data_IF_453219701879
#
_entry.id   IF_453219701879
#
_cell.length_a   1.000
_cell.length_b   1.000
_cell.length_c   1.000
_cell.angle_alpha   90.00
_cell.angle_beta   90.00
_cell.angle_gamma   90.00
#
_symmetry.space_group_name_H-M   'P 1'
#
loop_
_entity.id
_entity.type
_entity.pdbx_description
1 polymer ?
#
# COMPACT_ATOMS: atom_id res chain seq x y z
N UNK A 1 -5.73 -10.57 0.33
CA UNK A 1 -4.26 -11.09 1.08
C UNK A 1 -4.09 -11.55 1.69
N UNK A 2 -3.56 -13.00 2.22
CA UNK A 2 -3.37 -13.58 3.72
C UNK A 2 -3.67 -12.81 4.71
N UNK A 3 -3.10 -11.13 5.15
CA UNK A 3 -2.99 -10.71 6.85
C UNK A 3 -5.27 -10.10 6.43
N UNK A 4 -5.18 -10.03 5.35
CA UNK A 4 -6.86 -9.73 5.46
C UNK A 4 -7.46 -10.88 6.04
N UNK A 5 -7.27 -12.07 4.96
CA UNK A 5 -7.77 -13.34 5.71
C UNK A 5 -7.56 -13.75 7.33
N UNK A 6 -6.66 -13.21 7.49
CA UNK A 6 -5.96 -14.31 9.03
C UNK A 6 -6.27 -13.04 9.81
N UNK A 7 -6.93 -11.87 9.31
CA UNK A 7 -7.29 -11.06 10.54
C UNK A 7 -9.07 -11.10 10.30
N UNK A 8 -9.48 -11.86 9.48
CA UNK A 8 -10.98 -11.92 9.50
C UNK A 8 -11.55 -13.68 10.59
N UNK A 9 -10.76 -13.81 10.20
CA UNK A 9 -10.81 -15.30 10.71
C UNK A 9 -10.82 -15.23 11.83
N UNK A 10 -9.55 -14.23 12.77
CA UNK A 10 -9.97 -13.99 14.03
C UNK A 10 -11.27 -13.06 14.70
N UNK A 11 -11.74 -12.80 13.90
CA UNK A 11 -13.00 -11.90 14.11
C UNK A 11 -14.32 -13.32 14.01
N UNK A 12 -14.19 -14.49 13.82
CA UNK A 12 -14.83 -14.98 13.60
C UNK A 12 -15.34 -15.54 11.99
N UNK A 13 -14.96 -15.43 10.99
CA UNK A 13 -15.80 -15.63 9.58
C UNK A 13 -14.20 -16.91 9.75
N UNK A 14 -15.74 -18.26 9.45
CA UNK A 14 -14.88 -19.42 9.34
C UNK A 14 -14.63 -19.71 7.60
N UNK A 15 -15.80 -18.94 6.68
CA UNK A 15 -15.46 -19.29 5.49
C UNK A 15 -14.80 -18.07 4.55
N UNK A 16 -12.92 -18.41 4.39
CA UNK A 16 -12.09 -17.27 3.90
C UNK A 16 -11.80 -17.65 3.02
N UNK A 17 -11.46 -16.71 2.09
CA UNK A 17 -10.16 -17.25 0.97
C UNK A 17 -9.42 -16.00 0.63
N UNK A 18 -8.22 -16.03 0.34
CA UNK A 18 -7.23 -15.14 0.18
C UNK A 18 -6.74 -15.29 -1.06
N UNK A 19 -6.94 -14.36 -2.19
CA UNK A 19 -6.36 -14.05 -3.25
C UNK A 19 -4.82 -14.37 -2.97
N UNK A 20 -3.97 -14.62 -4.18
CA UNK A 20 -2.50 -14.32 -3.58
C UNK A 20 -2.35 -13.30 -5.02
N UNK A 21 -1.69 -12.53 -4.43
CA UNK A 21 -0.94 -10.81 -5.32
C UNK A 21 -2.03 -9.49 -5.41
N UNK A 22 -2.76 -9.62 -6.53
CA UNK A 22 -3.45 -8.28 -7.09
C UNK A 22 -4.57 -8.35 -6.92
N UNK A 23 -5.12 -7.23 -7.48
CA UNK A 23 -6.62 -7.05 -7.77
C UNK A 23 -7.35 -8.54 -8.95
N UNK A 24 -5.99 -8.72 -10.10
CA UNK A 24 -6.61 -9.31 -10.75
C UNK A 24 -6.83 -10.73 -10.57
N UNK A 25 -5.85 -11.26 -9.49
CA UNK A 25 -6.05 -12.31 -8.70
C UNK A 25 -6.98 -12.44 -8.29
N UNK A 26 -7.59 -11.01 -7.51
CA UNK A 26 -9.20 -11.54 -6.48
C UNK A 26 -10.04 -11.48 -7.65
N UNK A 27 -9.70 -10.90 -8.73
CA UNK A 27 -11.03 -10.94 -10.06
C UNK A 27 -11.52 -12.67 -10.27
N UNK A 28 -10.35 -13.19 -10.49
CA UNK A 28 -10.00 -14.36 -11.22
C UNK A 28 -10.78 -15.37 -9.78
N UNK A 29 -10.46 -15.34 -8.78
CA UNK A 29 -10.72 -16.03 -7.16
C UNK A 29 -12.27 -15.85 -7.44
N UNK A 30 -12.75 -14.64 -7.40
CA UNK A 30 -14.37 -14.55 -7.43
C UNK A 30 -15.38 -15.22 -8.71
N UNK A 31 -14.46 -15.37 -9.55
CA UNK A 31 -14.93 -15.66 -10.79
C UNK A 31 -14.96 -17.10 -10.77
N UNK A 32 -13.65 -18.02 -10.18
CA UNK A 32 -14.02 -19.39 -9.91
C UNK A 32 -14.73 -20.09 -8.75
N UNK A 33 -14.71 -19.11 -7.69
CA UNK A 33 -15.68 -19.54 -6.25
C UNK A 33 -17.23 -18.69 -6.39
N UNK A 34 -17.64 -18.25 -7.11
CA UNK A 34 -19.46 -17.27 -7.10
C UNK A 34 -19.31 -17.10 -8.03
N UNK A 35 -20.86 -17.96 -8.70
CA UNK A 35 -21.67 -17.39 -9.97
C UNK A 35 -22.26 -16.48 -9.62
N UNK A 36 -22.19 -15.46 -10.22
CA UNK A 36 -23.38 -14.53 -10.68
C UNK A 36 -24.61 -14.48 -10.65
N UNK A 37 -25.20 -15.46 -10.00
CA UNK A 37 -26.52 -15.86 -9.26
C UNK A 37 -26.54 -16.23 -8.35
N UNK A 38 -25.41 -16.36 -7.81
CA UNK A 38 -25.31 -17.27 -6.27
C UNK A 38 -25.54 -16.15 -5.37
N UNK A 39 -25.77 -14.69 -5.44
CA UNK A 39 -26.35 -13.25 -4.78
C UNK A 39 -25.35 -12.47 -4.66
N UNK A 40 -25.88 -11.69 -4.12
CA UNK A 40 -25.01 -10.05 -3.89
C UNK A 40 -23.95 -9.90 -3.55
N UNK A 41 -22.24 -9.68 -3.90
CA UNK A 41 -21.49 -8.99 -3.33
C UNK A 41 -21.39 -7.93 -2.60
N UNK A 42 -20.37 -8.02 -1.62
CA UNK A 42 -20.25 -6.46 -0.93
C UNK A 42 -19.06 -6.45 -1.06
N UNK A 43 -18.35 -5.05 -2.08
CA UNK A 43 -16.62 -5.13 -1.59
C UNK A 43 -16.84 -3.78 -1.17
N UNK A 44 -15.93 -3.72 0.35
CA UNK A 44 -15.67 -3.18 1.05
C UNK A 44 -13.83 -2.83 1.24
N UNK A 45 -13.86 -1.25 0.53
CA UNK A 45 -12.58 -0.93 0.25
C UNK A 45 -12.44 0.56 1.11
N UNK A 46 -11.23 0.98 0.58
CA UNK A 46 -10.85 2.37 0.86
C UNK A 46 -11.62 3.00 -0.20
N UNK A 47 -11.64 4.57 -0.54
CA UNK A 47 -12.50 5.72 -1.30
C UNK A 47 -11.25 5.69 -2.38
N UNK A 48 -10.24 5.12 -2.49
CA UNK A 48 -9.29 5.66 -3.99
C UNK A 48 -8.63 4.14 -3.40
N UNK A 49 -8.97 3.50 -4.98
CA UNK A 49 -8.87 2.43 -5.67
C UNK A 49 -8.00 2.34 -6.67
N UNK A 50 -7.18 1.20 -6.98
CA UNK A 50 -6.27 1.21 -8.09
C UNK A 50 -6.99 0.16 -9.06
N UNK A 51 -7.52 -0.02 -8.59
CA UNK A 51 -8.82 -0.64 -10.32
C UNK A 51 -10.02 -0.72 -9.85
N UNK A 52 -10.73 -0.75 -10.18
CA UNK A 52 -12.07 -0.68 -10.55
C UNK A 52 -13.14 -2.02 -10.65
N UNK A 53 -12.70 -2.94 -9.12
CA UNK A 53 -13.13 -4.54 -9.61
C UNK A 53 -14.63 -4.36 -9.04
N UNK A 54 -15.15 -3.53 -8.84
CA UNK A 54 -16.91 -3.80 -8.70
C UNK A 54 -17.20 -3.26 -10.41
N UNK A 55 -16.97 -2.76 -11.19
CA UNK A 55 -17.39 -2.70 -12.10
C UNK A 55 -16.81 -3.24 -13.11
N UNK A 56 -15.62 -4.04 -13.14
CA UNK A 56 -15.48 -5.23 -13.68
C UNK A 56 -16.26 -6.53 -13.72
N UNK A 57 -16.88 -6.85 -12.11
CA UNK A 57 -17.60 -7.80 -11.97
C UNK A 57 -19.12 -7.63 -12.85
N UNK A 58 -19.67 -6.28 -12.37
CA UNK A 58 -20.84 -5.70 -12.74
C UNK A 58 -20.74 -6.05 -14.57
N UNK A 59 -19.73 -5.81 -15.31
CA UNK A 59 -19.79 -6.25 -16.64
C UNK A 59 -19.38 -7.63 -16.86
N UNK A 60 -19.64 -8.87 -15.77
CA UNK A 60 -19.17 -10.38 -16.19
C UNK A 60 -20.63 -10.76 -15.23
N UNK A 61 -21.43 -9.75 -14.78
CA UNK A 61 -22.90 -9.90 -14.55
C UNK A 61 -23.42 -10.06 -13.31
N UNK A 62 -22.26 -9.30 -12.10
CA UNK A 62 -22.25 -9.76 -11.09
C UNK A 62 -23.36 -8.37 -10.39
N UNK A 63 -23.76 -8.90 -9.36
CA UNK A 63 -24.65 -7.70 -8.45
C UNK A 63 -23.66 -7.25 -7.55
N UNK A 64 -23.28 -6.58 -7.67
CA UNK A 64 -22.54 -5.71 -6.30
C UNK A 64 -22.60 -4.64 -6.08
N UNK A 65 -22.56 -4.26 -4.31
CA UNK A 65 -22.55 -2.80 -3.76
C UNK A 65 -20.87 -2.84 -3.17
N UNK A 66 -20.30 -1.66 -3.21
CA UNK A 66 -19.34 -0.94 -2.69
C UNK A 66 -19.61 0.07 -1.71
N UNK A 67 -18.90 -0.61 -0.64
CA UNK A 67 -18.71 0.55 0.24
C UNK A 67 -17.22 1.22 0.80
N UNK A 68 -17.50 2.35 1.06
CA UNK A 68 -16.35 2.97 1.03
C UNK A 68 -16.22 2.93 2.80
N UNK A 69 -15.01 2.16 3.45
CA UNK A 69 -15.11 2.09 4.81
C UNK A 69 -14.04 3.05 5.34
N UNK A 70 -13.25 3.50 4.86
CA UNK A 70 -11.79 4.25 5.24
C UNK A 70 -11.42 5.08 3.79
N UNK A 71 -10.40 6.52 3.96
CA UNK A 71 -9.80 7.35 3.33
C UNK A 71 -8.87 8.21 3.67
N UNK A 72 -7.71 7.85 3.42
CA UNK A 72 -6.31 7.88 3.06
C UNK A 72 -6.09 9.31 2.98
N UNK A 73 -6.47 10.20 3.92
CA UNK A 73 -5.27 11.85 4.23
C UNK A 73 -3.89 11.93 4.00
N UNK A 74 -3.22 12.42 2.83
CA UNK A 74 -2.00 12.61 3.58
C UNK A 74 -1.94 14.19 4.69
N UNK A 75 -0.74 13.50 5.62
CA UNK A 75 -0.55 14.70 6.60
C UNK A 75 0.66 15.71 5.52
N UNK A 76 0.01 16.55 5.76
CA UNK A 76 0.77 18.21 4.88
C UNK A 76 1.47 19.24 5.75
N UNK A 77 0.29 18.75 7.33
CA UNK A 77 1.17 19.86 8.35
C UNK A 77 1.70 19.24 9.33
N UNK A 78 2.97 19.61 9.40
CA UNK A 78 4.20 19.06 10.05
C UNK A 78 5.10 20.09 10.66
N UNK A 79 5.07 19.93 12.04
CA UNK A 79 5.71 21.15 13.24
C UNK A 79 6.84 21.43 13.09
N UNK A 80 7.37 22.67 12.77
CA UNK A 80 8.63 23.04 12.32
C UNK A 80 9.61 22.62 13.37
N UNK A 81 9.58 22.02 14.49
CA UNK A 81 10.48 21.90 15.47
C UNK A 81 10.72 19.75 14.81
N UNK A 82 9.84 19.73 14.52
CA UNK A 82 10.24 18.04 13.99
C UNK A 82 10.80 18.00 12.29
N UNK A 83 10.41 19.40 11.62
CA UNK A 83 11.55 19.57 10.66
C UNK A 83 12.97 19.67 10.74
N UNK A 84 12.93 20.76 11.63
CA UNK A 84 14.30 20.68 12.27
C UNK A 84 14.93 19.86 13.09
N UNK A 85 14.79 19.40 13.77
CA UNK A 85 14.93 17.99 13.69
C UNK A 85 15.50 16.80 12.88
N UNK A 86 14.56 16.86 12.23
CA UNK A 86 14.78 15.92 10.70
C UNK A 86 16.30 16.13 9.91
N UNK A 87 16.51 17.43 10.08
CA UNK A 87 17.73 18.46 9.32
C UNK A 87 18.90 18.15 9.64
N UNK A 88 18.69 18.20 11.24
CA UNK A 88 19.74 17.45 12.77
C UNK A 88 20.01 16.09 12.49
N UNK A 89 18.94 15.16 12.26
CA UNK A 89 19.24 14.09 12.64
C UNK A 89 18.60 13.40 11.35
N UNK A 90 19.05 12.97 10.52
CA UNK A 90 18.62 12.18 9.23
C UNK A 90 19.11 10.98 9.70
N UNK A 91 17.63 10.29 9.11
CA UNK A 91 17.54 8.33 9.69
C UNK A 91 18.57 7.64 8.59
N UNK A 92 18.98 6.63 9.10
CA UNK A 92 20.06 6.26 8.26
C UNK A 92 19.15 4.96 6.94
N UNK A 93 17.75 5.39 7.39
CA UNK A 93 17.03 4.00 6.71
C UNK A 93 15.75 4.81 6.69
N UNK A 94 14.74 4.84 5.34
CA UNK A 94 13.91 5.06 5.75
C UNK A 94 12.60 3.62 4.90
N UNK A 95 11.58 3.24 5.50
CA UNK A 95 10.88 2.39 5.08
C UNK A 95 9.16 2.81 4.38
N UNK A 96 9.08 2.34 2.98
CA UNK A 96 7.87 2.75 2.58
C UNK A 96 7.14 1.89 2.47
N UNK A 97 5.92 1.62 2.50
CA UNK A 97 5.13 0.55 2.45
C UNK A 97 4.25 -0.07 1.68
N UNK A 98 3.94 1.21 0.91
CA UNK A 98 2.61 1.77 -0.26
C UNK A 98 2.91 3.02 -1.00
N UNK A 99 2.57 2.82 -2.55
CA UNK A 99 2.25 3.99 -3.30
C UNK A 99 2.05 5.21 -2.41
N UNK A 100 1.34 4.72 -1.93
CA UNK A 100 0.25 6.42 -1.24
C UNK A 100 1.68 6.68 -0.44
N UNK A 101 1.33 5.95 0.46
CA UNK A 101 3.05 6.35 1.43
C UNK A 101 4.17 7.60 0.63
N UNK A 102 4.45 6.47 -0.39
CA UNK A 102 5.66 7.26 -1.01
C UNK A 102 5.34 8.24 -1.76
N UNK A 103 4.24 8.72 -2.27
CA UNK A 103 3.40 9.94 -2.89
C UNK A 103 3.44 10.96 -1.98
N UNK A 104 2.81 10.34 -0.69
CA UNK A 104 2.79 11.70 0.60
C UNK A 104 4.19 11.93 1.33
N UNK A 105 4.94 10.95 0.90
CA UNK A 105 6.43 11.15 1.13
C UNK A 105 7.64 11.76 0.69
N UNK A 106 6.92 11.81 -0.59
CA UNK A 106 7.78 12.99 -1.83
C UNK A 106 6.73 13.97 -1.95
N UNK A 107 5.88 14.31 -1.42
CA UNK A 107 5.05 15.57 -1.34
C UNK A 107 6.01 16.57 -0.32
N UNK A 108 5.96 15.64 0.48
CA UNK A 108 6.23 15.80 2.14
C UNK A 108 8.11 16.31 2.19
N UNK A 109 8.87 15.74 1.44
CA UNK A 109 10.16 16.09 0.74
C UNK A 109 10.59 17.99 0.00
N UNK A 110 9.41 17.57 -0.73
CA UNK A 110 9.36 18.75 -2.09
C UNK A 110 8.86 20.38 -0.97
N UNK A 111 7.67 19.77 -0.40
CA UNK A 111 7.28 21.31 0.05
C UNK A 111 8.33 21.68 1.30
N UNK A 112 9.46 20.93 1.68
CA UNK A 112 10.30 20.84 3.02
C UNK A 112 11.45 21.70 2.21
N UNK A 113 11.74 21.09 0.94
CA UNK A 113 12.68 21.40 0.19
C UNK A 113 13.73 20.96 0.67
N UNK A 114 14.05 19.50 0.96
CA UNK A 114 14.89 18.71 1.89
C UNK A 114 15.27 17.37 0.57
N UNK A 115 15.13 17.72 -0.54
CA UNK A 115 15.56 16.83 -1.33
C UNK A 115 17.32 16.21 -1.11
N UNK A 116 18.36 17.18 -1.41
CA UNK A 116 19.23 16.84 -0.66
C UNK A 116 19.75 16.27 0.17
N UNK A 117 18.96 16.45 1.47
CA UNK A 117 19.52 15.45 2.50
C UNK A 117 19.28 14.00 2.23
N UNK A 118 18.86 13.35 1.39
CA UNK A 118 18.17 11.97 1.42
C UNK A 118 19.73 11.24 0.80
N UNK A 119 20.60 11.99 0.16
CA UNK A 119 22.10 11.20 -0.28
C UNK A 119 22.44 10.02 0.48
N UNK A 120 22.63 10.45 1.98
CA UNK A 120 23.44 9.45 2.70
C UNK A 120 22.05 8.00 3.13
N UNK A 121 21.15 8.64 3.63
CA UNK A 121 19.70 7.69 3.82
C UNK A 121 19.84 6.58 2.95
N UNK A 122 18.99 5.39 3.30
CA UNK A 122 18.41 4.07 2.56
C UNK A 122 17.25 3.87 2.59
N UNK A 123 16.83 3.87 1.24
CA UNK A 123 15.43 3.65 0.92
C UNK A 123 15.38 2.21 1.20
N UNK A 124 14.05 1.58 1.90
CA UNK A 124 13.46 0.41 1.44
C UNK A 124 11.87 0.32 1.55
N UNK A 125 11.57 -0.44 0.02
CA UNK A 125 10.09 -0.12 -0.29
C UNK A 125 9.96 -1.65 -0.69
N UNK A 126 8.11 -1.10 -0.77
CA UNK A 126 8.05 -2.74 -0.79
C UNK A 126 6.93 -2.68 -2.85
N UNK A 127 7.98 -3.15 -3.04
CA UNK A 127 8.22 -3.41 -4.63
C UNK A 127 8.70 -2.60 -5.59
N UNK A 128 8.53 -3.00 -6.80
CA UNK A 128 9.41 -1.40 -7.61
C UNK A 128 8.32 -0.36 -7.61
N UNK A 129 6.94 -0.94 -8.26
CA UNK A 129 6.17 0.43 -7.98
C UNK A 129 5.73 1.34 -6.75
N UNK A 130 6.27 1.08 -5.68
CA UNK A 130 6.65 2.07 -4.85
C UNK A 130 7.81 2.70 -4.97
N UNK A 131 8.81 2.22 -5.24
CA UNK A 131 10.22 2.75 -5.45
C UNK A 131 10.24 3.43 -6.51
N UNK A 132 9.55 3.52 -7.75
CA UNK A 132 9.42 4.29 -9.02
C UNK A 132 8.68 5.56 -8.84
N UNK A 133 7.72 5.89 -7.48
CA UNK A 133 7.44 7.64 -6.69
C UNK A 133 8.80 7.82 -6.60
N UNK A 134 9.65 7.29 -5.70
CA UNK A 134 10.47 8.21 -4.98
C UNK A 134 12.38 8.20 -5.82
N UNK A 135 12.31 7.78 -6.91
CA UNK A 135 13.72 7.45 -7.90
C UNK A 135 14.11 8.96 -8.18
N UNK A 136 13.18 9.91 -8.37
CA UNK A 136 13.75 11.38 -8.45
C UNK A 136 14.18 11.99 -7.00
N UNK A 137 14.43 11.48 -5.94
CA UNK A 137 15.15 11.80 -4.36
C UNK A 137 16.44 10.70 -4.94
N UNK A 138 17.74 11.94 -5.05
CA UNK A 138 18.97 10.93 -4.48
C UNK A 138 18.94 9.97 -3.09
N UNK A 139 19.40 8.22 -3.35
CA UNK A 139 18.74 7.72 -2.09
C UNK A 139 20.48 7.25 -1.92
N UNK A 140 21.17 6.89 -0.53
CA UNK A 140 22.55 6.02 -0.84
C UNK A 140 22.11 4.24 -1.49
N UNK A 141 21.20 3.90 -1.24
CA UNK A 141 20.94 2.95 -1.68
C UNK A 141 19.15 2.52 -1.62
N UNK A 142 18.51 1.99 -2.60
CA UNK A 142 17.39 1.32 -2.69
C UNK A 142 17.41 0.08 -2.65
N UNK A 143 16.27 -0.73 -1.33
CA UNK A 143 15.87 -1.90 -1.03
C UNK A 143 14.42 -2.43 -1.31
N UNK A 144 14.37 -3.37 -1.95
CA UNK A 144 12.82 -4.12 -2.46
C UNK A 144 12.69 -4.98 -1.80
N UNK A 145 11.59 -5.25 -1.33
CA UNK A 145 10.98 -6.28 -0.30
C UNK A 145 9.67 -6.71 -0.63
N UNK A 146 9.19 -7.94 -0.73
CA UNK A 146 7.80 -8.22 -0.75
C UNK A 146 7.80 -8.40 0.67
N UNK A 147 5.72 -8.19 0.36
CA UNK A 147 5.25 -8.65 1.77
C UNK A 147 5.28 -9.42 2.87
N UNK A 148 5.79 -9.48 4.13
CA UNK A 148 6.09 -10.80 4.98
C UNK A 148 7.78 -10.62 5.00
N UNK A 149 8.38 -10.29 4.04
CA UNK A 149 10.28 -10.06 4.16
C UNK A 149 10.99 -8.99 4.63
N UNK A 150 10.17 -8.12 5.56
CA UNK A 150 10.80 -7.13 5.97
C UNK A 150 11.88 -7.03 6.79
N UNK A 151 11.42 -8.31 8.03
CA UNK A 151 12.29 -8.40 9.03
C UNK A 151 13.35 -9.44 8.71
N UNK A 152 13.52 -10.19 7.19
CA UNK A 152 15.04 -10.64 6.85
C UNK A 152 15.99 -9.83 6.09
N UNK A 153 15.04 -8.71 5.47
CA UNK A 153 15.93 -7.56 5.05
C UNK A 153 16.92 -6.83 5.96
N UNK A 154 16.40 -6.70 7.19
CA UNK A 154 17.23 -5.98 8.59
C UNK A 154 18.69 -6.92 9.05
N UNK A 155 18.38 -8.33 8.88
CA UNK A 155 20.09 -8.75 9.22
C UNK A 155 20.79 -8.26 7.83
N UNK A 156 20.89 -7.92 6.37
CA UNK A 156 21.33 -8.09 5.25
C UNK A 156 22.00 -6.49 5.20
N UNK A 157 21.78 -5.51 6.34
CA UNK A 157 22.37 -4.19 6.17
C UNK A 157 23.21 -4.42 6.83
#
# INVERSE_FOLDING_TARGET
GEATEKKARSFGFQNTIAAEGNVSNLKELILQNHGSSDGQLLYVSGERISVDLDQQLIKEGYTIKRIINYRVNHNQNFNEDFIRELKQNMPDMVYVYSQNSGSSFLNFIKIHQIESLWMDTNLMCIGEKTSSILTEIKWKKIFLFNPGEEEFLLYKI
#
